data_IF_063406435256
#
_entry.id   IF_063406435256
#
_cell.length_a   1.000
_cell.length_b   1.000
_cell.length_c   1.000
_cell.angle_alpha   90.00
_cell.angle_beta   90.00
_cell.angle_gamma   90.00
#
_symmetry.space_group_name_H-M   'P 1'
#
loop_
_entity.id
_entity.type
_entity.pdbx_description
1 polymer ?
#
# COMPACT_ATOMS: atom_id res chain seq x y z
N UNK A 1 -29.86 77.87 29.78
CA UNK A 1 -30.59 76.56 29.59
C UNK A 1 -29.89 76.34 28.25
N UNK A 2 -28.74 74.49 28.45
CA UNK A 2 -28.10 74.56 27.35
C UNK A 2 -28.54 72.77 26.78
N UNK A 3 -28.64 73.21 25.99
CA UNK A 3 -28.67 71.69 25.10
C UNK A 3 -27.87 71.32 24.57
N UNK A 4 -27.77 69.54 24.98
CA UNK A 4 -26.33 69.33 24.15
C UNK A 4 -27.09 68.34 22.98
N UNK A 5 -25.58 68.09 22.34
CA UNK A 5 -26.09 67.42 20.87
C UNK A 5 -25.10 66.62 20.95
N UNK A 6 -25.25 65.19 20.80
CA UNK A 6 -24.51 64.61 20.44
C UNK A 6 -24.41 63.87 19.11
N UNK A 7 -22.95 64.29 19.06
CA UNK A 7 -22.78 64.08 17.19
C UNK A 7 -22.51 62.03 17.17
N UNK A 8 -23.31 61.56 16.39
CA UNK A 8 -23.01 60.41 15.84
C UNK A 8 -22.02 60.30 14.61
N UNK A 9 -20.58 59.86 15.61
CA UNK A 9 -19.58 59.91 13.74
C UNK A 9 -19.84 58.19 13.59
N UNK A 10 -20.17 58.13 12.05
CA UNK A 10 -20.27 57.05 11.35
C UNK A 10 -19.14 56.80 10.96
N UNK A 11 -18.21 56.03 11.11
CA UNK A 11 -17.25 55.38 10.43
C UNK A 11 -17.24 54.69 9.27
N UNK A 12 -17.46 55.02 8.43
CA UNK A 12 -17.51 54.17 7.00
C UNK A 12 -16.17 53.13 6.91
N UNK A 13 -16.08 51.58 7.10
CA UNK A 13 -15.43 51.06 7.17
C UNK A 13 -15.32 50.93 5.30
N UNK A 14 -14.00 51.24 4.27
CA UNK A 14 -14.06 50.87 2.98
C UNK A 14 -13.41 49.46 3.27
N UNK A 15 -14.41 48.27 2.98
CA UNK A 15 -13.34 47.03 2.58
C UNK A 15 -12.94 46.87 0.94
N UNK A 16 -11.54 47.60 0.84
CA UNK A 16 -10.92 46.89 -0.31
C UNK A 16 -10.53 45.92 -0.59
N UNK A 17 -11.60 44.69 -1.59
CA UNK A 17 -11.38 43.68 -2.20
C UNK A 17 -10.10 43.96 -2.78
N UNK A 18 -9.06 43.02 -2.63
CA UNK A 18 -7.94 42.99 -3.03
C UNK A 18 -7.97 41.74 -4.44
N UNK A 19 -8.42 41.98 -5.42
CA UNK A 19 -8.35 40.70 -6.44
C UNK A 19 -6.85 40.88 -6.86
N UNK A 20 -6.68 38.69 -5.92
CA UNK A 20 -5.50 38.48 -6.44
C UNK A 20 -5.64 37.54 -7.86
N UNK A 21 -4.90 38.54 -8.78
CA UNK A 21 -4.88 37.56 -10.32
C UNK A 21 -4.30 35.80 -9.91
N UNK A 22 -5.67 35.25 -9.68
CA UNK A 22 -5.06 33.91 -9.87
C UNK A 22 -4.50 33.53 -11.32
N UNK A 23 -3.24 33.22 -11.49
CA UNK A 23 -2.25 33.09 -12.04
C UNK A 23 -2.58 31.88 -12.18
N UNK A 24 -3.76 31.63 -13.49
CA UNK A 24 -4.27 30.18 -14.44
C UNK A 24 -2.57 29.46 -14.69
N UNK A 25 -1.96 28.99 -13.60
CA UNK A 25 -1.09 27.94 -14.43
C UNK A 25 -1.39 27.02 -15.17
N UNK A 26 -1.60 27.21 -16.52
CA UNK A 26 -1.71 26.25 -17.29
C UNK A 26 -1.11 25.06 -17.22
N UNK A 27 -1.46 23.93 -16.71
CA UNK A 27 -1.03 22.50 -16.20
C UNK A 27 -0.66 22.12 -17.68
N UNK A 28 0.84 21.48 -17.99
CA UNK A 28 1.11 20.82 -19.17
C UNK A 28 0.43 19.75 -19.01
N UNK A 29 -0.49 19.29 -20.25
CA UNK A 29 -1.17 18.01 -19.56
C UNK A 29 -0.39 17.09 -19.31
N UNK A 30 -0.84 16.15 -18.18
CA UNK A 30 0.51 14.86 -18.39
C UNK A 30 0.01 14.30 -19.25
N UNK A 31 1.17 13.46 -19.79
CA UNK A 31 0.77 12.45 -20.32
C UNK A 31 1.06 10.88 -19.85
N UNK A 32 -0.12 10.43 -20.75
CA UNK A 32 -0.21 8.42 -20.03
C UNK A 32 1.25 8.08 -19.99
N UNK A 33 1.63 7.95 -18.57
CA UNK A 33 2.34 6.87 -18.31
C UNK A 33 2.04 5.59 -18.13
N UNK A 34 3.21 4.60 -18.89
CA UNK A 34 3.33 2.81 -18.04
C UNK A 34 4.31 2.90 -17.61
N UNK A 35 4.86 2.18 -16.58
CA UNK A 35 6.17 1.79 -15.85
C UNK A 35 5.47 0.33 -15.39
N UNK A 36 6.78 -0.76 -15.76
CA UNK A 36 6.99 -2.16 -15.92
C UNK A 36 8.07 -1.91 -14.95
N UNK A 37 7.91 -2.85 -13.63
CA UNK A 37 8.30 -3.11 -13.02
C UNK A 37 8.66 -4.51 -12.16
N UNK A 38 10.11 -4.80 -11.54
CA UNK A 38 9.94 -5.93 -10.69
C UNK A 38 11.25 -6.57 -9.86
N UNK A 39 11.63 -7.65 -9.96
CA UNK A 39 13.04 -8.13 -9.46
C UNK A 39 12.57 -9.44 -9.64
N UNK A 40 13.75 -10.21 -10.02
CA UNK A 40 13.75 -11.62 -9.85
C UNK A 40 15.40 -11.89 -8.40
N UNK A 41 14.37 -12.76 -7.55
CA UNK A 41 15.25 -13.01 -6.00
C UNK A 41 15.85 -14.72 -6.36
N UNK A 42 16.74 -14.74 -5.56
CA UNK A 42 16.93 -16.19 -4.93
C UNK A 42 17.50 -16.12 -3.91
N UNK A 43 16.35 -16.76 -3.17
CA UNK A 43 16.72 -17.35 -1.79
C UNK A 43 17.61 -17.99 -1.68
N UNK A 44 18.73 -18.22 -0.70
CA UNK A 44 19.53 -19.11 -0.63
C UNK A 44 19.37 -19.45 1.00
N UNK A 45 19.29 -20.80 1.86
CA UNK A 45 19.15 -20.72 3.62
C UNK A 45 19.12 -22.30 3.55
N UNK A 46 20.22 -22.47 5.29
CA UNK A 46 20.31 -23.83 5.58
C UNK A 46 19.15 -23.40 6.68
N UNK A 47 18.32 -24.95 6.98
CA UNK A 47 17.82 -25.21 8.38
C UNK A 47 18.31 -26.62 9.05
N UNK A 48 18.83 -25.45 10.44
CA UNK A 48 19.14 -27.12 11.31
C UNK A 48 17.84 -27.94 11.51
N UNK A 49 16.67 -27.41 11.55
CA UNK A 49 15.80 -28.39 11.64
C UNK A 49 14.79 -28.26 10.49
N UNK A 50 13.82 -28.91 9.90
CA UNK A 50 13.20 -29.02 8.67
C UNK A 50 12.14 -28.30 9.34
N UNK A 51 12.16 -27.08 8.34
CA UNK A 51 10.59 -26.24 8.24
C UNK A 51 9.62 -27.47 7.72
N UNK A 52 8.41 -26.51 8.44
CA UNK A 52 6.88 -26.98 7.04
C UNK A 52 7.54 -27.03 6.06
N UNK A 53 7.04 -27.84 4.70
CA UNK A 53 7.52 -28.41 3.42
C UNK A 53 6.64 -27.44 2.57
N UNK A 54 5.81 -26.92 3.23
CA UNK A 54 4.84 -25.46 2.06
C UNK A 54 5.85 -24.42 2.64
N UNK A 55 6.83 -24.24 2.97
CA UNK A 55 7.71 -22.88 3.58
C UNK A 55 9.27 -23.21 3.31
N UNK A 56 9.36 -24.85 2.68
CA UNK A 56 10.82 -25.09 2.43
C UNK A 56 11.97 -23.80 2.15
N UNK A 57 11.54 -23.00 1.65
CA UNK A 57 12.35 -22.16 0.85
C UNK A 57 12.24 -20.56 1.50
N UNK A 58 12.00 -20.81 2.34
CA UNK A 58 11.67 -19.26 3.43
C UNK A 58 11.98 -19.47 4.48
N UNK A 59 12.33 -17.93 5.15
CA UNK A 59 12.07 -17.86 6.85
C UNK A 59 11.46 -17.55 7.40
N UNK A 60 10.36 -18.52 8.08
CA UNK A 60 8.93 -18.45 8.41
C UNK A 60 9.06 -19.45 10.37
N UNK A 61 9.53 -18.37 10.96
CA UNK A 61 9.04 -18.21 12.47
C UNK A 61 7.57 -19.07 12.97
N UNK A 62 6.62 -19.08 12.34
CA UNK A 62 5.49 -19.97 12.47
C UNK A 62 5.65 -20.87 11.95
N UNK A 63 6.70 -21.82 11.27
CA UNK A 63 6.28 -22.58 10.41
C UNK A 63 7.33 -23.52 10.39
N UNK A 64 8.30 -23.15 11.88
CA UNK A 64 9.37 -23.80 12.47
C UNK A 64 8.57 -25.22 13.47
N UNK A 65 9.28 -26.42 13.49
CA UNK A 65 8.76 -27.09 14.13
C UNK A 65 8.59 -27.11 15.37
N UNK A 66 7.53 -27.51 15.70
CA UNK A 66 7.05 -27.73 17.48
C UNK A 66 8.07 -28.42 18.63
N UNK A 67 8.39 -29.86 17.67
CA UNK A 67 9.22 -30.91 18.18
C UNK A 67 9.88 -31.38 16.87
N UNK A 68 11.02 -31.99 17.83
CA UNK A 68 12.34 -32.47 16.95
C UNK A 68 11.06 -33.62 15.97
N UNK A 69 11.95 -33.62 15.17
CA UNK A 69 11.89 -34.62 13.62
C UNK A 69 10.01 -33.99 12.73
N UNK A 70 9.51 -33.26 13.56
CA UNK A 70 7.72 -32.97 12.79
C UNK A 70 7.74 -32.72 11.52
N UNK A 71 8.68 -32.07 11.11
CA UNK A 71 8.55 -32.17 9.71
C UNK A 71 9.90 -33.26 8.88
N UNK A 72 11.23 -33.45 9.52
CA UNK A 72 12.43 -34.71 8.83
C UNK A 72 13.16 -34.38 10.07
N UNK A 73 14.15 -34.62 9.65
CA UNK A 73 16.06 -35.41 10.18
C UNK A 73 16.18 -33.60 10.38
N UNK A 74 16.19 -32.60 9.98
CA UNK A 74 16.62 -31.07 9.81
C UNK A 74 18.34 -31.88 8.75
N UNK A 75 18.92 -30.48 9.29
CA UNK A 75 19.92 -30.43 8.13
C UNK A 75 19.59 -30.10 6.99
N UNK A 76 19.13 -29.65 6.20
CA UNK A 76 18.57 -28.97 5.10
C UNK A 76 18.43 -28.06 4.27
N UNK A 77 19.13 -27.64 3.41
CA UNK A 77 19.58 -27.01 2.77
C UNK A 77 18.60 -26.19 1.19
N UNK A 78 18.32 -25.16 1.32
CA UNK A 78 17.34 -24.88 0.51
C UNK A 78 17.89 -23.82 -0.39
N UNK A 79 16.77 -23.63 -1.67
CA UNK A 79 16.86 -22.80 -2.52
C UNK A 79 15.73 -22.09 -3.45
N UNK A 80 15.10 -20.72 -3.59
CA UNK A 80 14.03 -20.66 -4.11
C UNK A 80 13.94 -19.33 -4.81
N UNK A 81 12.75 -18.85 -5.55
CA UNK A 81 12.96 -17.49 -6.68
C UNK A 81 11.39 -17.02 -6.37
N UNK A 82 10.52 -17.64 -5.03
CA UNK A 82 9.01 -17.50 -5.49
C UNK A 82 8.71 -16.10 -5.29
N UNK A 83 9.85 -15.53 -4.51
CA UNK A 83 9.72 -14.32 -3.72
C UNK A 83 10.30 -13.11 -4.69
N UNK A 84 10.39 -13.58 -6.10
CA UNK A 84 10.09 -12.90 -7.01
C UNK A 84 9.00 -12.02 -7.76
N UNK A 85 8.74 -11.00 -7.95
CA UNK A 85 8.07 -9.70 -8.28
C UNK A 85 8.24 -9.23 -9.78
N UNK A 86 6.91 -8.88 -10.11
CA UNK A 86 6.51 -8.03 -11.46
C UNK A 86 5.36 -7.48 -11.25
N UNK A 87 5.30 -5.91 -11.64
CA UNK A 87 4.22 -5.47 -12.27
C UNK A 87 3.86 -4.24 -13.03
N UNK A 88 2.86 -3.51 -12.99
CA UNK A 88 2.84 -2.40 -13.94
C UNK A 88 2.25 -1.47 -13.56
N UNK A 89 2.79 -0.37 -13.57
CA UNK A 89 1.53 0.68 -13.28
C UNK A 89 1.39 1.78 -13.93
N UNK A 90 0.20 2.07 -13.61
CA UNK A 90 0.08 3.71 -14.93
C UNK A 90 -0.18 5.14 -14.22
N UNK A 91 -0.33 5.79 -15.14
CA UNK A 91 -1.30 7.11 -14.98
C UNK A 91 -1.45 7.89 -16.16
N UNK A 92 -2.90 7.91 -16.41
CA UNK A 92 -3.74 7.83 -17.18
C UNK A 92 -4.46 9.42 -17.15
N UNK A 93 -4.37 10.71 -17.48
CA UNK A 93 -5.31 11.77 -17.25
C UNK A 93 -6.68 11.43 -18.02
N UNK A 94 -6.98 12.16 -17.08
CA UNK A 94 -8.38 11.82 -17.67
C UNK A 94 -9.30 13.08 -17.35
N UNK A 95 -10.82 13.50 -17.67
CA UNK A 95 -11.32 14.83 -17.32
C UNK A 95 -12.09 14.87 -15.90
N UNK A 96 -11.54 13.77 -15.17
CA UNK A 96 -11.94 13.58 -13.80
C UNK A 96 -10.77 13.86 -12.86
N UNK A 97 -9.75 13.65 -13.59
CA UNK A 97 -8.32 13.99 -13.00
C UNK A 97 -7.56 12.70 -13.08
N UNK A 98 -6.42 12.30 -12.70
CA UNK A 98 -5.42 11.14 -12.91
C UNK A 98 -5.43 9.64 -12.56
N UNK A 99 -6.28 9.13 -13.45
CA UNK A 99 -6.22 7.53 -13.05
C UNK A 99 -5.20 6.99 -12.77
N UNK A 100 -4.71 6.84 -11.61
CA UNK A 100 -3.59 5.67 -11.12
C UNK A 100 -3.74 4.49 -11.05
N UNK A 101 -3.03 3.11 -11.75
CA UNK A 101 -3.55 1.96 -11.30
C UNK A 101 -1.92 1.02 -11.09
N UNK A 102 -2.24 -0.21 -10.67
CA UNK A 102 -1.35 -0.82 -10.35
C UNK A 102 -1.62 -2.43 -10.55
N UNK A 103 -0.70 -3.14 -11.11
CA UNK A 103 -1.32 -4.56 -11.09
C UNK A 103 0.10 -5.13 -10.81
N UNK A 104 0.23 -5.96 -9.82
CA UNK A 104 1.49 -6.68 -9.06
C UNK A 104 1.50 -8.37 -8.82
N UNK A 105 1.95 -9.04 -8.88
CA UNK A 105 2.13 -10.24 -8.41
C UNK A 105 3.54 -10.78 -8.23
N UNK A 106 3.80 -12.23 -7.47
CA UNK A 106 4.44 -12.45 -7.14
C UNK A 106 4.58 -13.82 -7.68
N UNK A 107 5.46 -14.82 -7.28
CA UNK A 107 6.16 -16.45 -8.12
C UNK A 107 5.47 -17.17 -6.43
N UNK A 108 4.69 -16.51 -5.24
CA UNK A 108 4.88 -17.47 -3.84
C UNK A 108 3.31 -17.90 -4.03
N UNK A 109 3.21 -19.38 -4.31
CA UNK A 109 1.94 -19.60 -3.91
C UNK A 109 1.54 -20.21 -3.05
N UNK A 110 0.28 -19.81 -2.48
CA UNK A 110 -0.31 -20.08 -0.76
C UNK A 110 -1.51 -21.02 -0.64
N UNK A 111 -2.16 -21.01 -0.08
CA UNK A 111 -3.47 -22.48 -0.43
C UNK A 111 -3.38 -23.67 -0.42
N UNK A 112 -3.78 -23.72 -1.34
CA UNK A 112 -3.64 -25.06 -2.72
C UNK A 112 -2.28 -25.33 -3.45
N UNK A 113 -1.58 -24.70 -3.51
CA UNK A 113 -0.13 -24.29 -4.58
C UNK A 113 0.75 -23.61 -2.97
N UNK A 114 0.66 -23.86 -2.49
CA UNK A 114 1.88 -23.20 -1.21
C UNK A 114 2.81 -24.79 -1.71
N UNK A 115 4.14 -24.00 -1.58
CA UNK A 115 5.54 -24.96 -2.19
C UNK A 115 5.89 -24.69 -3.45
N UNK A 116 4.71 -24.12 -4.31
CA UNK A 116 4.84 -24.04 -6.20
C UNK A 116 5.01 -22.68 -6.19
N UNK A 117 5.65 -23.01 -7.58
CA UNK A 117 5.82 -21.68 -7.86
C UNK A 117 5.09 -20.75 -9.09
N UNK A 118 3.83 -20.44 -8.19
CA UNK A 118 2.31 -20.22 -8.97
C UNK A 118 2.43 -19.01 -8.80
N UNK A 119 1.23 -17.74 -9.79
CA UNK A 119 1.51 -16.78 -9.60
C UNK A 119 0.72 -16.48 -8.74
N UNK A 120 0.62 -15.51 -7.69
CA UNK A 120 -0.07 -14.73 -6.70
C UNK A 120 -0.12 -13.08 -6.88
N UNK A 121 -1.60 -13.14 -6.98
CA UNK A 121 -1.80 -11.64 -7.33
C UNK A 121 -1.92 -10.97 -6.00
N UNK A 122 -0.88 -9.43 -5.95
CA UNK A 122 -0.56 -9.01 -4.72
C UNK A 122 -1.46 -7.61 -4.99
N UNK A 123 -1.28 -6.56 -6.26
CA UNK A 123 -2.00 -5.81 -6.40
C UNK A 123 -2.90 -5.94 -7.23
N UNK A 124 -3.86 -5.43 -7.73
CA UNK A 124 -4.79 -5.10 -8.87
C UNK A 124 -5.36 -3.76 -8.12
N UNK A 125 -5.10 -2.19 -8.17
CA UNK A 125 -5.88 -1.38 -7.75
C UNK A 125 -5.95 -0.18 -8.50
N UNK A 126 -7.33 1.21 -8.43
CA UNK A 126 -7.22 1.65 -9.04
C UNK A 126 -7.48 2.63 -8.56
N UNK A 127 -6.57 4.11 -8.43
CA UNK A 127 -7.21 5.23 -7.76
C UNK A 127 -7.32 6.30 -9.00
N UNK A 128 -8.39 7.29 -8.44
CA UNK A 128 -9.07 8.77 -9.37
C UNK A 128 -9.60 9.68 -7.87
N UNK A 129 -8.55 10.55 -7.96
CA UNK A 129 -8.58 11.77 -7.11
C UNK A 129 -8.36 10.90 -5.61
N UNK A 130 -9.43 11.28 -5.25
CA UNK A 130 -9.64 10.90 -3.78
C UNK A 130 -10.20 9.32 -3.84
N UNK A 131 -10.87 8.36 -4.85
CA UNK A 131 -11.17 7.42 -4.47
C UNK A 131 -10.51 6.31 -5.13
N UNK A 132 -10.22 4.81 -4.36
CA UNK A 132 -9.77 3.79 -4.93
C UNK A 132 -10.87 2.53 -4.91
N UNK A 133 -10.39 1.63 -5.47
CA UNK A 133 -11.17 0.62 -5.48
C UNK A 133 -10.31 -0.66 -6.18
N UNK A 134 -10.60 -1.69 -5.43
CA UNK A 134 -9.69 -2.82 -6.11
C UNK A 134 -8.76 -3.94 -4.73
N UNK A 135 -7.73 -4.80 -4.64
CA UNK A 135 -7.60 -5.19 -4.05
C UNK A 135 -5.92 -4.44 -3.95
N UNK A 136 -5.51 -4.50 -2.84
CA UNK A 136 -4.07 -3.58 -1.98
C UNK A 136 -4.00 -3.87 -0.46
N UNK A 137 -3.11 -3.31 -0.25
CA UNK A 137 -2.64 -3.34 1.10
C UNK A 137 -4.04 -2.99 1.85
N UNK A 138 -4.30 -3.52 3.63
CA UNK A 138 -5.04 -3.65 4.62
C UNK A 138 -5.06 -1.99 4.99
N UNK A 139 -6.26 -1.02 5.32
CA UNK A 139 -6.13 0.36 5.68
C UNK A 139 -5.26 -0.24 7.68
N UNK A 140 -5.40 -1.36 7.89
CA UNK A 140 -4.73 -1.77 8.92
C UNK A 140 -3.80 -2.07 8.82
N UNK A 141 -2.73 -2.08 7.49
CA UNK A 141 -1.31 -2.42 7.31
C UNK A 141 -0.42 -1.09 7.20
N UNK A 142 0.42 -0.91 7.55
CA UNK A 142 1.52 0.03 7.31
C UNK A 142 2.87 -0.77 7.19
N UNK A 143 3.23 -0.16 5.79
CA UNK A 143 4.28 -1.27 5.29
C UNK A 143 5.54 -0.70 5.24
N UNK A 144 5.70 0.82 5.99
CA UNK A 144 6.66 1.27 5.94
C UNK A 144 7.55 1.68 7.64
N UNK A 145 6.27 1.12 8.53
CA UNK A 145 7.13 0.61 9.86
C UNK A 145 7.51 -0.87 9.88
N UNK A 146 7.92 -1.44 8.80
CA UNK A 146 8.53 -3.04 9.01
C UNK A 146 9.97 -2.68 8.79
N UNK A 147 10.49 -3.95 9.88
CA UNK A 147 11.60 -3.57 9.66
C UNK A 147 12.59 -4.24 8.76
N UNK A 148 13.52 -3.98 8.67
CA UNK A 148 14.57 -4.94 7.80
C UNK A 148 14.95 -6.22 7.91
N UNK A 149 14.06 -7.02 7.59
CA UNK A 149 14.32 -8.62 7.97
C UNK A 149 13.85 -9.16 7.11
N UNK A 150 14.86 -10.98 7.26
CA UNK A 150 14.85 -12.11 6.15
C UNK A 150 12.96 -12.59 6.41
N UNK A 151 12.37 -12.66 7.69
CA UNK A 151 11.47 -13.61 7.42
C UNK A 151 10.01 -12.92 6.55
N UNK A 152 9.89 -14.06 6.08
CA UNK A 152 9.19 -13.42 4.74
C UNK A 152 7.90 -12.87 4.92
N UNK A 153 7.05 -13.18 6.57
CA UNK A 153 6.08 -12.46 7.13
C UNK A 153 5.80 -11.10 7.46
N UNK A 154 7.11 -10.87 7.99
CA UNK A 154 7.32 -9.70 8.86
C UNK A 154 7.36 -10.07 10.25
N UNK A 155 7.55 -9.53 11.19
CA UNK A 155 7.28 -9.87 12.61
C UNK A 155 5.90 -9.80 13.09
N UNK A 156 6.18 -11.02 13.90
CA UNK A 156 4.73 -12.13 14.50
C UNK A 156 4.03 -10.85 15.58
N UNK A 157 2.55 -11.00 15.15
CA UNK A 157 1.93 -10.01 15.32
C UNK A 157 1.60 -8.98 14.76
N UNK A 158 2.70 -8.27 12.96
CA UNK A 158 2.20 -7.02 12.81
C UNK A 158 0.77 -7.78 11.34
N UNK A 159 0.17 -6.93 11.29
CA UNK A 159 -0.82 -6.91 10.06
C UNK A 159 0.11 -7.01 8.83
N UNK A 160 -0.72 -8.13 8.10
CA UNK A 160 0.31 -8.27 6.96
C UNK A 160 -0.32 -9.00 5.47
N UNK A 161 -1.64 -8.25 5.20
CA UNK A 161 -2.41 -8.90 4.15
C UNK A 161 -3.11 -7.98 3.36
N UNK A 162 -3.48 -8.17 2.07
CA UNK A 162 -4.33 -7.31 1.48
C UNK A 162 -5.61 -7.48 1.52
N UNK A 163 -6.50 -6.84 0.79
CA UNK A 163 -8.11 -7.06 0.76
C UNK A 163 -8.43 -6.80 -0.52
N UNK A 164 -9.52 -7.21 -1.08
CA UNK A 164 -10.57 -6.24 -1.89
C UNK A 164 -11.53 -4.97 -1.40
N UNK A 165 -11.13 -3.85 -1.67
CA UNK A 165 -11.42 -2.59 -0.83
C UNK A 165 -11.83 -1.78 -2.23
N UNK A 166 -12.57 -0.66 -1.56
CA UNK A 166 -13.08 0.58 -1.72
C UNK A 166 -13.18 1.56 -0.93
N UNK A 167 -11.94 2.62 -1.01
CA UNK A 167 -11.69 3.36 -0.32
C UNK A 167 -11.73 4.48 -0.74
N UNK A 168 -12.12 5.83 0.40
CA UNK A 168 -12.15 7.19 0.68
C UNK A 168 -10.75 7.71 0.95
N UNK A 169 -9.53 8.63 0.78
CA UNK A 169 -9.25 9.02 0.93
C UNK A 169 -9.27 10.63 1.21
N UNK A 170 -10.02 11.51 1.57
CA UNK A 170 -10.68 13.20 1.58
C UNK A 170 -9.14 13.85 1.95
N UNK A 171 -8.16 13.13 2.56
CA UNK A 171 -6.89 14.24 3.35
C UNK A 171 -5.48 13.18 2.74
N UNK A 172 -4.81 13.98 2.14
CA UNK A 172 -3.81 13.19 1.64
C UNK A 172 -2.49 13.99 1.05
N UNK A 173 -1.49 14.50 2.31
CA UNK A 173 -0.62 15.28 1.87
C UNK A 173 0.76 14.85 2.77
N UNK A 174 1.70 15.78 2.87
CA UNK A 174 3.19 15.45 3.23
C UNK A 174 2.78 14.90 4.80
N UNK A 175 2.21 15.47 5.80
CA UNK A 175 2.19 15.48 6.92
C UNK A 175 0.81 14.62 7.60
N UNK A 176 -0.33 14.41 6.74
CA UNK A 176 -1.12 13.94 6.99
C UNK A 176 -1.81 13.21 6.23
N UNK A 177 -2.67 11.81 6.44
CA UNK A 177 -3.59 10.96 5.85
C UNK A 177 -4.57 10.59 6.59
N UNK A 178 -5.95 10.64 6.23
CA UNK A 178 -6.92 9.87 6.56
C UNK A 178 -7.57 9.26 5.72
N UNK A 179 -8.31 7.90 5.89
CA UNK A 179 -8.47 6.81 4.85
C UNK A 179 -9.71 6.29 5.49
N UNK A 180 -10.69 5.94 4.72
CA UNK A 180 -12.04 5.25 5.05
C UNK A 180 -12.02 4.46 3.86
N UNK A 181 -12.35 2.88 4.53
CA UNK A 181 -12.39 1.93 3.67
C UNK A 181 -13.14 1.43 4.36
N UNK A 182 -13.88 0.38 2.92
CA UNK A 182 -15.02 -1.04 2.90
C UNK A 182 -13.96 -2.30 2.54
N UNK A 183 -13.62 -2.93 3.36
CA UNK A 183 -13.00 -4.02 2.83
C UNK A 183 -13.58 -5.48 3.09
N UNK A 184 -13.07 -6.23 1.89
CA UNK A 184 -13.85 -7.86 2.16
C UNK A 184 -12.92 -8.02 3.14
N UNK A 185 -13.41 -8.97 4.36
CA UNK A 185 -12.79 -9.58 5.39
C UNK A 185 -11.92 -10.75 5.09
N UNK A 186 -11.50 -11.18 5.80
CA UNK A 186 -10.29 -12.32 5.51
C UNK A 186 -9.07 -11.75 5.16
N UNK A 187 -7.96 -12.52 5.54
CA UNK A 187 -6.59 -12.04 4.95
C UNK A 187 -6.45 -13.21 3.30
N UNK A 188 -5.31 -12.20 2.59
CA UNK A 188 -5.07 -13.04 1.51
C UNK A 188 -3.62 -13.77 1.89
N UNK A 189 -3.22 -14.92 2.70
CA UNK A 189 -2.25 -15.45 3.28
C UNK A 189 -2.11 -17.06 2.50
#
# INVERSE_FOLDING_TARGET
MTGHRSGVFRALTAIALFAIPSALHAQTPEKPSLEVYGFAMLDIGHDFKTIHPDWYDTMRVTKLPTFDGEFGKGNDTFAGVRQSRFGVRSSTPTDLGQLKTIFEFEMFGTGVDAGQTTIRLRHAWGELKHFGAGQTWSTFMDPDVFPNQLEYWGPTGMVFFRNVQARWMPVQNDKHSLWIAVERPGASG
#
